data_IF_691841630276
#
_entry.id   IF_691841630276
#
_cell.length_a   1.000
_cell.length_b   1.000
_cell.length_c   1.000
_cell.angle_alpha   90.00
_cell.angle_beta   90.00
_cell.angle_gamma   90.00
#
_symmetry.space_group_name_H-M   'P 1'
#
loop_
_entity.id
_entity.type
_entity.pdbx_description
1 polymer ?
#
# COMPACT_ATOMS: atom_id res chain seq x y z
N UNK A 1 13.42 -4.11 32.40
CA UNK A 1 13.27 -3.96 31.03
C UNK A 1 12.56 -3.03 30.75
N UNK A 2 13.58 -2.11 29.81
CA UNK A 2 13.31 -0.34 29.42
C UNK A 2 12.52 -0.75 27.68
N UNK A 3 11.53 -0.19 27.83
CA UNK A 3 10.59 0.04 26.48
C UNK A 3 11.59 1.03 25.94
N UNK A 4 11.81 1.17 25.05
CA UNK A 4 13.41 1.97 24.12
C UNK A 4 12.50 2.53 23.40
N UNK A 5 11.07 3.11 23.35
CA UNK A 5 11.05 3.46 22.52
C UNK A 5 10.26 4.97 23.28
N UNK A 6 10.86 6.52 23.25
CA UNK A 6 10.50 7.68 23.80
C UNK A 6 9.07 8.29 22.51
N UNK A 7 7.58 8.92 23.39
CA UNK A 7 6.80 9.18 22.94
C UNK A 7 7.23 10.10 22.17
N UNK A 8 7.11 11.10 21.03
CA UNK A 8 7.75 11.89 20.35
C UNK A 8 8.68 11.93 19.40
N UNK A 9 9.29 10.30 18.38
CA UNK A 9 9.68 10.69 16.87
C UNK A 9 8.75 10.65 16.12
N UNK A 10 8.47 12.06 15.85
CA UNK A 10 7.42 11.61 14.72
C UNK A 10 8.13 11.06 13.19
N UNK A 11 8.03 9.50 12.86
CA UNK A 11 8.10 9.16 12.04
C UNK A 11 7.97 9.71 10.96
N UNK A 12 8.78 9.85 10.15
CA UNK A 12 8.96 10.50 9.03
C UNK A 12 7.60 9.58 8.64
N UNK A 13 6.31 10.23 7.83
CA UNK A 13 5.40 9.72 7.29
C UNK A 13 5.56 8.90 5.76
N UNK A 14 5.18 7.88 5.86
CA UNK A 14 5.28 7.07 4.56
C UNK A 14 5.36 7.73 3.50
N UNK A 15 6.13 7.78 2.87
CA UNK A 15 5.79 8.54 1.58
C UNK A 15 4.21 8.21 1.00
N UNK A 16 3.69 9.04 0.18
CA UNK A 16 2.81 8.66 -0.45
C UNK A 16 3.37 9.29 -1.94
N UNK A 17 2.92 8.08 -2.69
CA UNK A 17 2.86 8.34 -4.57
C UNK A 17 1.32 8.54 -4.95
N UNK A 18 1.03 9.14 -5.88
CA UNK A 18 -0.20 9.54 -6.21
C UNK A 18 -0.16 9.21 -7.90
N UNK A 19 -1.10 7.98 -8.37
CA UNK A 19 -0.91 7.55 -9.38
C UNK A 19 -1.69 8.11 -10.45
N UNK A 20 -2.18 9.23 -10.44
CA UNK A 20 -3.42 10.06 -11.26
C UNK A 20 -2.77 10.38 -12.84
N UNK A 21 -1.39 10.64 -12.81
CA UNK A 21 -0.48 10.87 -13.61
C UNK A 21 -0.49 9.48 -14.63
N UNK A 22 -0.61 8.27 -14.17
CA UNK A 22 -0.20 7.24 -15.19
C UNK A 22 -1.26 7.26 -16.12
N UNK A 23 -2.23 7.72 -16.37
CA UNK A 23 -3.26 7.89 -17.94
C UNK A 23 -2.60 8.96 -18.88
N UNK A 24 -1.84 9.51 -18.04
CA UNK A 24 -1.27 10.60 -18.73
C UNK A 24 0.56 10.70 -19.20
N UNK A 25 0.13 9.31 -20.31
CA UNK A 25 1.77 9.09 -20.82
C UNK A 25 2.22 10.25 -21.43
N UNK A 26 3.43 10.41 -21.31
CA UNK A 26 4.17 11.72 -21.89
C UNK A 26 4.50 13.06 -21.61
N UNK A 27 3.43 13.00 -20.73
CA UNK A 27 2.94 14.85 -19.97
C UNK A 27 4.16 15.27 -19.15
N UNK A 28 4.46 16.29 -18.53
CA UNK A 28 5.28 16.39 -17.69
C UNK A 28 4.53 15.83 -16.19
N UNK A 29 3.65 15.51 -15.72
CA UNK A 29 3.01 15.07 -14.54
C UNK A 29 3.54 13.59 -14.32
N UNK A 30 3.19 12.94 -15.66
CA UNK A 30 3.94 11.90 -15.95
C UNK A 30 5.29 11.23 -15.24
N UNK A 31 6.65 12.11 -15.96
CA UNK A 31 7.88 12.26 -15.95
C UNK A 31 8.01 12.93 -14.00
N UNK A 32 7.56 13.34 -13.34
CA UNK A 32 7.31 14.07 -12.12
C UNK A 32 7.47 12.37 -11.22
N UNK A 33 5.96 11.80 -11.71
CA UNK A 33 5.38 10.67 -11.10
C UNK A 33 6.82 9.52 -11.25
N UNK A 34 7.21 9.35 -12.53
CA UNK A 34 8.83 8.17 -12.66
C UNK A 34 9.50 9.22 -11.78
N UNK A 35 9.99 10.17 -11.24
CA UNK A 35 11.30 10.83 -10.51
C UNK A 35 10.61 10.52 -9.54
N UNK A 36 9.21 10.83 -9.29
CA UNK A 36 8.98 10.04 -7.52
C UNK A 36 9.43 8.67 -7.50
N UNK A 37 9.03 7.60 -7.90
CA UNK A 37 9.13 6.48 -7.75
C UNK A 37 10.35 6.31 -7.84
N UNK A 38 11.44 6.41 -8.69
CA UNK A 38 12.56 6.34 -8.56
C UNK A 38 13.78 6.87 -7.10
N UNK A 39 13.14 8.06 -6.89
CA UNK A 39 13.89 8.26 -5.80
C UNK A 39 13.44 7.59 -4.29
N UNK A 40 11.59 7.50 -4.24
CA UNK A 40 11.27 6.97 -2.90
C UNK A 40 11.70 5.01 -3.10
N UNK A 41 11.79 4.52 -3.71
CA UNK A 41 12.28 3.48 -4.24
C UNK A 41 13.83 2.65 -4.54
N UNK A 42 14.37 3.77 -4.05
CA UNK A 42 15.68 4.06 -4.26
C UNK A 42 16.29 4.72 -2.73
N UNK A 43 15.54 5.07 -2.01
CA UNK A 43 15.85 5.13 -0.86
C UNK A 43 15.29 4.71 0.08
N UNK A 44 14.04 4.61 0.34
CA UNK A 44 13.40 4.06 1.51
C UNK A 44 12.56 2.78 0.88
N UNK A 45 12.51 2.29 0.28
CA UNK A 45 11.51 1.29 -0.53
C UNK A 45 10.58 0.68 -0.49
N UNK A 46 9.31 1.34 0.14
CA UNK A 46 8.37 1.58 0.21
C UNK A 46 7.18 2.46 0.17
N UNK A 47 5.89 2.76 -0.32
CA UNK A 47 5.12 3.87 -0.28
C UNK A 47 3.92 3.09 -0.04
N UNK A 48 3.19 4.04 0.15
CA UNK A 48 1.79 4.11 0.09
C UNK A 48 1.58 4.82 -1.12
N UNK A 49 0.00 3.76 -1.99
CA UNK A 49 -0.15 4.73 -3.19
C UNK A 49 -1.60 4.86 -2.96
N UNK A 50 -1.85 6.15 -3.87
CA UNK A 50 -2.99 6.52 -3.95
C UNK A 50 -3.78 6.58 -5.30
N UNK A 51 -4.89 6.83 -5.58
CA UNK A 51 -5.09 6.83 -6.73
C UNK A 51 -4.93 5.61 -8.43
N UNK A 52 -4.66 4.70 -7.50
CA UNK A 52 -4.24 3.77 -8.42
C UNK A 52 -5.37 2.74 -9.26
N UNK A 53 -6.30 3.32 -9.66
CA UNK A 53 -7.45 2.77 -10.46
C UNK A 53 -8.09 1.84 -10.12
N UNK A 54 -8.10 1.43 -8.93
CA UNK A 54 -8.64 -0.04 -8.71
C UNK A 54 -9.96 0.78 -7.89
N UNK A 55 -11.39 0.73 -8.03
CA UNK A 55 -12.36 0.77 -7.65
C UNK A 55 -12.52 0.21 -6.16
N UNK A 56 -13.01 1.20 -4.79
CA UNK A 56 -13.07 0.87 -3.54
C UNK A 56 -13.69 -0.33 -3.36
N UNK A 57 -14.74 -0.14 -4.35
CA UNK A 57 -15.94 -1.46 -3.65
C UNK A 57 -15.63 -2.92 -4.42
N UNK A 58 -14.49 -2.87 -5.22
CA UNK A 58 -13.85 -4.01 -5.04
C UNK A 58 -12.82 -4.60 -3.84
N UNK A 59 -11.92 -3.62 -3.23
CA UNK A 59 -11.04 -3.68 -2.26
C UNK A 59 -11.79 -3.82 -0.96
N UNK A 60 -12.95 -3.22 -1.03
CA UNK A 60 -13.74 -3.59 -0.11
C UNK A 60 -14.20 -5.34 -0.03
N UNK A 61 -15.17 -5.71 -1.43
CA UNK A 61 -15.30 -7.05 -1.40
C UNK A 61 -14.29 -8.20 -0.94
N UNK A 62 -12.87 -7.68 -1.51
CA UNK A 62 -12.13 -8.65 -1.23
C UNK A 62 -11.20 -9.01 -0.08
N UNK A 63 -11.57 -7.72 1.11
CA UNK A 63 -11.57 -7.52 2.05
C UNK A 63 -12.61 -8.73 2.96
N UNK A 64 -13.62 -8.27 2.42
CA UNK A 64 -14.78 -8.96 2.91
C UNK A 64 -14.60 -10.61 3.17
N UNK A 65 -14.22 -10.97 1.82
CA UNK A 65 -14.01 -12.22 1.31
C UNK A 65 -12.76 -12.58 2.04
N UNK A 66 -12.08 -12.18 2.30
CA UNK A 66 -10.64 -12.60 3.20
C UNK A 66 -11.18 -12.54 4.63
N UNK A 67 -11.86 -11.66 5.22
CA UNK A 67 -12.07 -11.96 6.51
C UNK A 67 -13.00 -13.57 6.88
N UNK A 68 -13.88 -13.23 5.98
CA UNK A 68 -15.02 -14.64 5.59
C UNK A 68 -14.18 -15.96 5.65
N UNK A 69 -12.92 -15.94 4.66
CA UNK A 69 -12.04 -17.25 4.40
C UNK A 69 -11.69 -17.33 5.69
N UNK A 70 -11.12 -16.53 6.93
CA UNK A 70 -10.38 -16.44 7.91
C UNK A 70 -11.03 -16.73 8.80
N UNK A 71 -12.39 -16.45 9.21
CA UNK A 71 -13.70 -17.27 10.08
C UNK A 71 -13.74 -18.13 9.81
N UNK A 72 -13.43 -19.03 8.72
CA UNK A 72 -13.81 -20.58 8.32
C UNK A 72 -12.74 -21.38 9.39
N UNK A 73 -13.39 -22.19 9.66
CA UNK A 73 -13.02 -23.44 10.90
C UNK A 73 -11.44 -23.94 10.81
N UNK A 74 -10.57 -23.66 11.43
CA UNK A 74 -9.42 -24.10 11.46
C UNK A 74 -8.93 -25.57 10.70
N UNK A 75 -9.37 -26.53 11.11
CA UNK A 75 -9.77 -27.69 10.47
C UNK A 75 -10.05 -28.15 8.71
N UNK A 76 -10.66 -26.83 8.10
CA UNK A 76 -10.54 -27.19 6.46
C UNK A 76 -9.33 -26.43 5.85
N UNK A 77 -9.08 -25.34 6.72
CA UNK A 77 -7.84 -24.47 6.08
C UNK A 77 -7.11 -25.33 5.79
N UNK A 78 -6.40 -26.62 6.67
CA UNK A 78 -5.49 -27.36 6.28
C UNK A 78 -5.18 -28.20 5.25
N UNK A 79 -6.77 -28.48 4.48
CA UNK A 79 -6.67 -29.12 3.29
C UNK A 79 -6.12 -28.42 2.19
N UNK A 80 -6.03 -27.00 1.93
CA UNK A 80 -6.10 -26.29 0.93
C UNK A 80 -4.57 -25.62 1.13
N UNK A 81 -3.33 -25.82 2.60
CA UNK A 81 -2.08 -25.36 2.75
C UNK A 81 -1.20 -26.69 2.00
#
# INVERSE_FOLDING_TARGET
MKSGYSEGEALDPIPRIDLSALPQERSSDYFELVEEFGRVFSTIGFALVVNHGIPSSLVDRVLKHQDSFMDFRLKQKCHWS
#
